data_IF_714002060001
#
_entry.id   IF_714002060001
#
_cell.length_a   1.000
_cell.length_b   1.000
_cell.length_c   1.000
_cell.angle_alpha   90.00
_cell.angle_beta   90.00
_cell.angle_gamma   90.00
#
_symmetry.space_group_name_H-M   'P 1'
#
loop_
_entity.id
_entity.type
_entity.pdbx_description
1 polymer ?
#
# COMPACT_ATOMS: atom_id res chain seq x y z
N UNK A 1 -1.50 37.08 2.51
CA UNK A 1 -1.80 38.12 4.46
C UNK A 1 -1.99 39.65 3.60
N UNK A 2 -2.52 40.12 3.76
CA UNK A 2 -2.83 41.83 3.16
C UNK A 2 -3.90 42.26 4.17
N UNK A 3 -4.21 43.80 4.60
CA UNK A 3 -5.28 44.00 5.39
C UNK A 3 -5.91 44.95 4.49
N UNK A 4 -5.90 45.42 2.98
CA UNK A 4 -6.88 46.05 2.10
C UNK A 4 -7.50 45.68 1.40
N UNK A 5 -8.89 45.64 1.55
CA UNK A 5 -9.85 45.17 1.00
C UNK A 5 -10.12 45.36 -0.74
N UNK A 6 -9.47 46.22 -1.02
CA UNK A 6 -9.07 46.56 -2.33
C UNK A 6 -8.12 45.43 -3.29
N UNK A 7 -7.35 45.36 -2.51
CA UNK A 7 -6.27 44.52 -3.11
C UNK A 7 -6.46 43.06 -2.65
N UNK A 8 -7.07 42.55 -1.41
CA UNK A 8 -8.02 41.75 -1.09
C UNK A 8 -8.80 40.83 -2.49
N UNK A 9 -9.66 41.90 -2.98
CA UNK A 9 -10.18 41.31 -3.62
C UNK A 9 -9.50 41.52 -5.48
N UNK A 10 -8.58 41.94 -5.50
CA UNK A 10 -7.96 42.47 -6.83
C UNK A 10 -7.55 40.73 -7.12
N UNK A 11 -6.44 40.42 -5.77
CA UNK A 11 -6.02 39.33 -5.88
C UNK A 11 -7.15 37.88 -5.73
N UNK A 12 -7.84 37.53 -4.92
CA UNK A 12 -8.87 36.41 -5.28
C UNK A 12 -9.22 36.76 -6.45
N UNK A 13 -10.11 37.72 -6.86
CA UNK A 13 -10.26 37.24 -8.87
C UNK A 13 -9.47 37.22 -9.83
N UNK A 14 -8.25 37.50 -9.36
CA UNK A 14 -6.59 36.95 -9.79
C UNK A 14 -6.76 35.65 -9.99
N UNK A 15 -6.99 35.18 -8.78
CA UNK A 15 -6.37 33.73 -8.47
C UNK A 15 -7.80 33.07 -8.92
N UNK A 16 -9.05 33.32 -8.67
CA UNK A 16 -10.03 32.38 -9.05
C UNK A 16 -10.43 32.44 -11.00
N UNK A 17 -10.58 33.45 -11.20
CA UNK A 17 -10.79 33.82 -12.45
C UNK A 17 -9.89 33.74 -13.36
N UNK A 18 -8.73 33.82 -13.39
CA UNK A 18 -7.13 33.69 -14.36
C UNK A 18 -6.39 32.53 -13.87
N UNK A 19 -6.64 32.04 -13.00
CA UNK A 19 -5.66 30.52 -12.44
C UNK A 19 -6.44 29.31 -12.31
N UNK A 20 -7.53 29.70 -12.11
CA UNK A 20 -9.05 28.92 -12.01
C UNK A 20 -8.52 28.11 -10.21
N UNK A 21 -8.18 28.85 -9.32
CA UNK A 21 -8.42 28.86 -7.39
C UNK A 21 -9.28 28.10 -7.42
N UNK A 22 -9.74 27.46 -6.84
CA UNK A 22 -11.32 27.41 -5.63
C UNK A 22 -11.37 28.26 -5.16
N UNK A 23 -11.75 29.20 -4.76
CA UNK A 23 -12.25 30.48 -3.54
C UNK A 23 -12.17 29.45 -2.14
N UNK A 24 -12.55 28.37 -1.90
CA UNK A 24 -12.60 27.48 -0.59
C UNK A 24 -11.06 26.75 -0.18
N UNK A 25 -10.16 27.15 -1.46
CA UNK A 25 -8.73 26.80 -1.33
C UNK A 25 -8.00 28.11 -1.05
N UNK A 26 -8.46 29.32 -1.04
CA UNK A 26 -7.83 31.02 -0.57
C UNK A 26 -8.53 31.02 0.70
N UNK A 27 -7.03 31.17 1.63
CA UNK A 27 -7.49 31.63 2.85
C UNK A 27 -6.79 33.50 2.91
N UNK A 28 -7.46 34.21 3.57
CA UNK A 28 -7.03 35.52 3.95
C UNK A 28 -6.45 35.95 5.28
N UNK A 29 -5.75 36.17 5.42
CA UNK A 29 -5.48 36.59 7.16
C UNK A 29 -4.96 38.43 6.56
N UNK A 30 -5.67 39.22 7.83
CA UNK A 30 -5.40 40.71 7.79
C UNK A 30 -4.20 41.17 8.86
N UNK A 31 -3.56 40.47 9.56
CA UNK A 31 -2.55 40.92 10.08
C UNK A 31 -1.53 39.48 10.80
N UNK A 32 -0.52 39.72 11.38
CA UNK A 32 0.42 38.80 11.32
C UNK A 32 -0.06 37.64 12.48
N UNK A 33 -1.07 38.22 13.31
CA UNK A 33 -1.62 36.98 14.38
C UNK A 33 -2.52 35.86 13.59
N UNK A 34 -3.30 36.48 12.51
CA UNK A 34 -4.04 35.50 12.33
C UNK A 34 -3.33 34.66 11.27
N UNK A 35 -2.51 35.27 9.98
CA UNK A 35 -1.87 34.72 9.49
C UNK A 35 -0.78 33.59 10.08
N UNK A 36 -0.15 33.44 11.45
CA UNK A 36 0.69 32.92 12.49
C UNK A 36 -0.41 31.53 12.82
N UNK A 37 -1.44 32.20 13.04
CA UNK A 37 -3.01 31.08 13.08
C UNK A 37 -2.67 29.91 12.07
N UNK A 38 -2.92 30.34 10.91
CA UNK A 38 -3.46 29.33 9.80
C UNK A 38 -1.98 28.67 9.59
N UNK A 39 -0.73 29.27 9.69
CA UNK A 39 0.14 28.54 9.32
C UNK A 39 0.49 27.06 10.53
N UNK A 40 -0.20 27.26 11.44
CA UNK A 40 -0.08 26.33 12.94
C UNK A 40 -0.90 24.86 12.19
N UNK A 41 -1.91 25.32 11.85
CA UNK A 41 -2.78 24.80 11.07
C UNK A 41 -3.20 23.93 9.89
N UNK A 42 -2.63 24.49 8.76
CA UNK A 42 -2.48 24.21 7.85
C UNK A 42 -1.18 24.75 7.31
N UNK A 43 -0.85 23.87 6.04
CA UNK A 43 0.09 23.96 4.76
C UNK A 43 -0.38 24.35 3.85
N UNK A 44 0.64 25.31 3.63
CA UNK A 44 0.15 26.16 2.18
C UNK A 44 1.30 26.11 1.25
N UNK A 45 0.61 26.03 -0.32
CA UNK A 45 1.27 25.89 -0.85
C UNK A 45 1.61 27.55 -1.31
N UNK A 46 1.43 28.23 -1.23
CA UNK A 46 1.60 29.87 -1.99
C UNK A 46 1.47 30.64 -0.60
N UNK A 47 2.41 31.48 -0.16
CA UNK A 47 2.13 32.26 0.76
C UNK A 47 1.93 33.83 0.03
N UNK A 48 1.53 34.97 -0.19
CA UNK A 48 1.10 35.89 -1.04
C UNK A 48 1.39 36.97 0.52
N UNK A 49 2.47 37.95 1.09
CA UNK A 49 2.42 38.24 2.04
C UNK A 49 2.76 40.00 1.55
N UNK A 50 2.28 40.80 2.21
CA UNK A 50 2.27 42.67 1.97
C UNK A 50 3.28 42.81 3.55
N UNK A 51 4.71 43.51 2.70
CA UNK A 51 5.76 43.75 3.63
C UNK A 51 5.46 44.93 4.86
N UNK A 52 4.03 45.78 4.49
CA UNK A 52 3.22 46.58 5.57
C UNK A 52 1.95 45.98 6.44
N UNK A 53 2.30 45.01 7.47
CA UNK A 53 0.88 44.73 7.91
C UNK A 53 1.23 44.98 9.45
N UNK A 54 0.04 45.09 9.60
CA UNK A 54 0.28 44.96 11.49
C UNK A 54 0.46 43.95 11.63
N UNK A 55 0.56 43.60 13.30
CA UNK A 55 1.22 42.49 14.07
C UNK A 55 -0.42 41.59 14.36
N UNK A 56 -1.49 43.05 15.33
CA UNK A 56 -2.83 42.50 15.20
C UNK A 56 -3.88 43.65 14.66
N UNK A 57 -4.98 43.42 15.10
CA UNK A 57 -5.95 43.96 14.20
C UNK A 57 -6.75 45.39 14.69
N UNK A 58 -5.97 45.58 16.15
CA UNK A 58 -5.81 47.20 16.60
C UNK A 58 -4.70 47.75 16.53
N UNK A 59 -3.81 47.86 15.90
CA UNK A 59 -2.26 48.04 15.63
C UNK A 59 -2.12 49.02 14.38
N UNK A 60 -1.14 49.87 14.23
CA UNK A 60 -0.80 50.40 12.90
C UNK A 60 -0.11 49.21 12.17
N UNK A 61 -0.01 49.37 10.71
CA UNK A 61 0.85 48.53 10.06
C UNK A 61 2.58 48.88 10.59
N UNK A 62 3.49 48.53 10.68
CA UNK A 62 4.73 48.15 10.91
C UNK A 62 5.42 47.89 9.55
N UNK A 63 6.69 48.33 8.89
CA UNK A 63 7.49 47.81 8.25
C UNK A 63 8.38 46.44 8.44
N UNK A 64 8.79 46.95 9.75
CA UNK A 64 9.55 46.14 10.43
C UNK A 64 8.87 44.83 10.91
N UNK A 65 8.00 44.64 10.67
CA UNK A 65 7.08 43.25 11.40
C UNK A 65 6.70 41.99 10.71
N UNK A 66 6.68 42.39 8.64
CA UNK A 66 6.37 41.38 7.99
C UNK A 66 7.82 40.93 7.44
N UNK A 67 8.90 41.56 8.01
CA UNK A 67 10.22 40.80 7.33
C UNK A 67 10.59 39.44 8.87
N UNK A 68 10.48 40.14 9.89
CA UNK A 68 10.25 39.68 10.83
C UNK A 68 9.51 38.30 11.01
N UNK A 69 8.30 38.03 10.88
CA UNK A 69 7.86 37.27 10.93
C UNK A 69 8.05 36.20 9.52
N UNK A 70 8.20 36.79 8.14
CA UNK A 70 9.13 35.36 7.41
C UNK A 70 10.70 34.94 8.40
N UNK A 71 11.30 35.64 9.36
CA UNK A 71 12.47 34.93 10.13
C UNK A 71 11.86 33.81 11.35
N UNK A 72 10.88 34.52 11.29
CA UNK A 72 9.70 33.57 12.52
C UNK A 72 9.03 32.16 11.44
N UNK A 73 8.62 32.60 10.69
CA UNK A 73 8.12 30.95 9.83
C UNK A 73 9.13 30.11 9.86
N UNK A 74 10.38 30.86 9.30
CA UNK A 74 11.61 29.80 9.56
C UNK A 74 11.94 29.07 10.58
N UNK A 75 12.26 29.78 11.76
CA UNK A 75 12.68 29.14 12.99
C UNK A 75 11.90 29.16 14.29
N UNK A 76 10.38 29.04 13.96
CA UNK A 76 9.62 28.71 14.59
C UNK A 76 8.65 27.23 14.39
N UNK A 77 9.34 25.97 15.20
CA UNK A 77 9.18 24.57 14.50
C UNK A 77 7.25 24.40 14.61
N UNK A 78 6.71 25.31 15.52
CA UNK A 78 5.02 25.26 15.30
C UNK A 78 4.33 25.78 14.00
N UNK A 79 5.12 26.26 13.55
CA UNK A 79 4.20 26.87 11.63
C UNK A 79 4.79 26.48 11.00
N UNK A 80 3.72 25.63 10.34
CA UNK A 80 4.07 24.82 8.88
C UNK A 80 5.05 25.68 7.77
N UNK A 81 6.10 25.77 7.16
CA UNK A 81 6.93 26.63 6.13
C UNK A 81 6.13 26.53 4.69
N UNK A 82 5.12 27.58 3.99
CA UNK A 82 4.70 27.28 3.16
C UNK A 82 5.68 26.94 2.05
N UNK A 83 5.44 26.08 0.88
CA UNK A 83 6.30 25.54 -0.16
C UNK A 83 6.88 26.98 -0.92
N UNK A 84 5.96 28.13 -1.22
CA UNK A 84 6.71 29.25 -1.71
C UNK A 84 5.92 30.60 -0.68
N UNK A 85 6.92 31.76 -0.73
CA UNK A 85 6.66 33.12 -0.03
C UNK A 85 6.90 34.39 -1.48
N UNK A 86 5.78 34.93 -1.72
CA UNK A 86 5.68 36.30 -2.29
C UNK A 86 5.63 37.08 -1.37
N UNK A 87 6.58 37.84 -0.98
CA UNK A 87 6.40 39.25 -0.39
C UNK A 87 5.86 40.40 -1.70
N UNK A 88 4.63 41.22 -1.14
CA UNK A 88 4.16 42.36 -1.83
C UNK A 88 4.43 43.77 -0.97
N UNK A 89 4.51 44.47 -2.17
CA UNK A 89 4.78 46.30 -1.37
C UNK A 89 4.57 47.05 -2.54
N UNK A 90 3.71 47.79 -1.76
CA UNK A 90 3.39 49.01 -3.22
C UNK A 90 4.49 50.57 -3.11
N UNK A 91 5.40 50.15 -2.18
CA UNK A 91 6.50 51.31 -1.59
C UNK A 91 7.88 50.71 -1.97
N UNK A 92 8.43 51.93 -3.26
CA UNK A 92 9.57 51.50 -4.35
C UNK A 92 10.52 51.97 -3.25
N UNK A 93 10.84 52.48 -2.04
CA UNK A 93 11.92 52.34 -1.43
C UNK A 93 12.41 51.11 -0.03
N UNK A 94 11.13 50.52 -0.29
CA UNK A 94 10.62 49.26 0.94
C UNK A 94 11.64 48.28 -0.55
N UNK A 95 10.72 48.34 -1.68
CA UNK A 95 11.18 47.14 -2.67
C UNK A 95 12.72 47.17 -2.87
N UNK A 96 13.17 48.05 -3.03
CA UNK A 96 14.72 47.95 -3.09
C UNK A 96 15.31 47.73 -2.56
N UNK A 97 15.28 48.05 -0.64
CA UNK A 97 15.69 47.62 0.46
C UNK A 97 15.70 46.00 0.76
N UNK A 98 14.55 45.33 0.15
CA UNK A 98 14.04 44.40 0.82
C UNK A 98 14.28 42.79 -0.75
N UNK A 99 14.72 43.99 -1.27
CA UNK A 99 15.39 42.89 -3.01
C UNK A 99 16.10 41.96 -2.73
N UNK A 100 17.52 42.41 -2.32
CA UNK A 100 18.40 41.54 -2.24
C UNK A 100 18.42 40.35 -1.26
N UNK A 101 17.51 40.84 -0.15
CA UNK A 101 16.77 39.92 0.95
C UNK A 101 16.05 38.55 0.82
N UNK A 102 15.62 38.99 -0.45
CA UNK A 102 14.17 38.27 -1.13
C UNK A 102 14.99 37.16 -1.64
N UNK A 103 16.25 37.77 -2.39
CA UNK A 103 17.07 36.92 -3.44
C UNK A 103 17.46 35.84 -2.99
N UNK A 104 18.61 36.38 -2.03
CA UNK A 104 19.10 35.17 -1.19
C UNK A 104 18.49 33.90 -0.69
N UNK A 105 17.27 34.58 -0.46
CA UNK A 105 16.67 33.50 0.48
C UNK A 105 15.79 32.14 -0.49
N UNK A 106 15.76 33.19 -2.59
CA UNK A 106 15.26 32.72 -3.39
C UNK A 106 14.03 32.50 -3.51
N UNK A 107 13.16 33.47 -3.22
CA UNK A 107 12.04 34.19 -2.66
C UNK A 107 11.83 34.96 -3.86
N UNK A 108 10.23 35.60 -3.94
CA UNK A 108 9.97 36.42 -5.13
C UNK A 108 9.43 37.79 -4.23
N UNK A 109 9.84 38.77 -4.57
CA UNK A 109 9.47 40.02 -4.59
C UNK A 109 8.60 40.91 -5.44
N UNK A 110 7.50 41.50 -5.04
CA UNK A 110 6.15 41.68 -6.10
C UNK A 110 6.25 43.28 -5.73
N UNK A 111 6.30 44.20 -6.98
CA UNK A 111 5.80 45.46 -6.71
C UNK A 111 4.83 45.83 -6.82
N UNK A 112 3.55 45.95 -6.17
CA UNK A 112 1.97 46.03 -6.27
C UNK A 112 2.24 47.79 -6.91
N UNK A 113 1.20 48.10 -7.76
CA UNK A 113 0.59 49.05 -8.45
C UNK A 113 -0.73 48.89 -8.85
N UNK A 114 -1.66 49.51 -8.21
CA UNK A 114 -3.12 49.34 -8.69
C UNK A 114 -3.62 49.06 -9.77
N UNK A 115 -2.92 50.41 -10.61
CA UNK A 115 -3.08 50.48 -12.00
C UNK A 115 -2.01 50.02 -13.09
N UNK A 116 -1.06 48.79 -12.74
CA UNK A 116 -0.33 48.20 -13.67
C UNK A 116 -1.01 46.73 -13.51
N UNK A 117 -0.58 45.58 -15.10
CA UNK A 117 -0.37 44.38 -14.69
C UNK A 117 0.70 43.65 -14.44
N UNK A 118 1.98 44.32 -14.33
CA UNK A 118 3.10 43.31 -14.08
C UNK A 118 2.97 42.49 -13.02
N UNK A 119 2.48 42.88 -11.93
CA UNK A 119 2.06 42.49 -10.55
C UNK A 119 1.46 40.62 -10.22
N UNK A 120 0.03 41.00 -11.65
CA UNK A 120 -0.47 40.38 -11.86
C UNK A 120 0.07 39.09 -12.76
N UNK A 121 0.91 39.29 -13.90
CA UNK A 121 1.63 38.66 -14.51
C UNK A 121 2.97 37.36 -13.54
N UNK A 122 3.10 38.21 -12.26
CA UNK A 122 4.20 37.87 -11.80
C UNK A 122 3.41 36.19 -10.73
N UNK A 123 2.14 36.83 -10.59
CA UNK A 123 1.80 36.08 -9.55
C UNK A 123 1.20 34.74 -10.28
N UNK A 124 0.07 34.93 -11.61
CA UNK A 124 0.13 33.99 -12.66
C UNK A 124 1.04 33.02 -13.04
N UNK A 125 2.31 33.42 -13.46
CA UNK A 125 3.73 32.39 -13.36
C UNK A 125 3.80 31.84 -12.45
N UNK A 126 3.84 32.29 -11.42
CA UNK A 126 4.08 31.36 -9.61
C UNK A 126 3.32 30.51 -9.78
N UNK A 127 1.98 30.93 -9.81
CA UNK A 127 0.72 30.12 -9.68
C UNK A 127 0.99 28.90 -10.82
N UNK A 128 0.98 29.08 -11.70
CA UNK A 128 1.08 28.29 -12.84
C UNK A 128 2.51 27.27 -12.71
N UNK A 129 3.58 27.76 -12.19
CA UNK A 129 4.50 27.03 -12.01
C UNK A 129 4.14 25.95 -11.10
N UNK A 130 3.81 26.28 -9.28
CA UNK A 130 3.30 25.38 -8.76
C UNK A 130 2.71 24.68 -8.91
N UNK A 131 1.05 24.72 -9.84
CA UNK A 131 0.59 23.77 -10.42
C UNK A 131 0.88 22.73 -11.27
N UNK A 132 1.71 23.16 -12.05
CA UNK A 132 2.85 22.43 -13.34
C UNK A 132 3.85 21.37 -12.18
N UNK A 133 3.91 21.85 -10.61
CA UNK A 133 5.08 20.94 -10.19
C UNK A 133 4.02 20.12 -9.37
N UNK A 134 2.73 20.16 -8.83
CA UNK A 134 2.15 19.22 -8.54
C UNK A 134 1.48 18.23 -9.64
N UNK A 135 0.74 18.59 -11.10
CA UNK A 135 1.01 17.64 -12.01
C UNK A 135 1.72 17.06 -11.88
N UNK A 136 3.15 17.28 -12.28
CA UNK A 136 4.23 16.50 -12.35
C UNK A 136 4.40 15.93 -11.33
N UNK A 137 4.51 15.89 -9.96
CA UNK A 137 4.58 14.97 -8.77
C UNK A 137 3.52 14.13 -8.85
N UNK A 138 2.04 14.20 -9.11
CA UNK A 138 0.92 13.64 -9.69
C UNK A 138 1.27 12.67 -10.54
N UNK A 139 1.56 13.07 -11.68
CA UNK A 139 2.13 11.98 -12.90
C UNK A 139 3.50 11.63 -12.90
N UNK A 140 4.50 11.95 -11.76
CA UNK A 140 5.43 10.69 -11.42
C UNK A 140 4.46 10.10 -10.46
N UNK A 141 3.63 10.08 -9.08
CA UNK A 141 3.11 9.05 -8.59
C UNK A 141 1.69 8.44 -9.50
N UNK A 142 1.10 9.04 -10.23
CA UNK A 142 0.39 8.17 -11.22
C UNK A 142 1.28 6.99 -12.42
N UNK A 143 2.40 7.39 -12.57
CA UNK A 143 3.57 6.53 -13.37
C UNK A 143 4.06 5.28 -12.22
N UNK A 144 3.75 5.87 -11.69
CA UNK A 144 3.80 4.21 -10.42
C UNK A 144 2.83 2.84 -10.80
N UNK A 145 3.23 2.35 -11.19
CA UNK A 145 2.63 1.30 -11.61
C UNK A 145 1.46 0.68 -10.97
N UNK A 146 0.06 1.47 -10.62
CA UNK A 146 -0.72 1.32 -9.55
C UNK A 146 -1.67 -0.28 -10.13
N UNK A 147 -1.38 -1.19 -9.54
CA UNK A 147 -2.94 -2.31 -10.12
C UNK A 147 -3.66 -2.39 -8.41
N UNK A 148 -4.84 -2.66 -8.59
CA UNK A 148 -5.23 -3.39 -7.83
C UNK A 148 -5.16 -3.88 -6.83
N UNK A 149 -4.91 -5.18 -7.50
CA UNK A 149 -4.24 -6.49 -6.61
C UNK A 149 -2.47 -6.24 -7.21
N UNK A 150 -2.32 -7.63 -5.77
CA UNK A 150 -1.25 -8.13 -5.90
C UNK A 150 -1.06 -9.69 -5.58
N UNK A 151 -0.35 -10.56 -6.42
CA UNK A 151 0.15 -11.84 -6.14
C UNK A 151 1.34 -12.72 -6.04
N UNK A 152 1.89 -12.88 -5.15
CA UNK A 152 2.97 -13.15 -4.91
C UNK A 152 3.39 -15.11 -4.70
N UNK A 153 4.70 -15.29 -5.69
CA UNK A 153 4.52 -16.94 -5.04
C UNK A 153 5.79 -17.05 -4.87
N UNK A 154 6.09 -17.95 -3.90
CA UNK A 154 7.44 -18.28 -3.57
C UNK A 154 8.10 -18.90 -4.41
N UNK A 155 8.07 -20.26 -5.24
CA UNK A 155 8.11 -20.66 -5.94
C UNK A 155 8.16 -20.82 -7.52
N UNK A 156 8.99 -20.91 -8.36
CA UNK A 156 8.31 -20.98 -9.50
C UNK A 156 7.51 -21.49 -9.96
N UNK A 157 7.30 -22.90 -9.57
CA UNK A 157 6.13 -24.17 -10.36
C UNK A 157 4.35 -23.67 -9.72
N UNK A 158 4.53 -22.72 -8.42
CA UNK A 158 3.68 -22.07 -7.87
C UNK A 158 2.92 -20.66 -8.87
N UNK A 159 4.06 -20.42 -9.28
CA UNK A 159 3.97 -19.03 -10.41
C UNK A 159 3.61 -19.51 -11.72
N UNK A 160 4.19 -20.72 -12.11
CA UNK A 160 3.62 -21.36 -13.70
C UNK A 160 2.35 -21.84 -13.86
N UNK A 161 2.22 -22.55 -12.63
CA UNK A 161 0.34 -23.10 -12.25
C UNK A 161 -0.48 -21.39 -12.30
N UNK A 162 0.17 -20.70 -11.40
CA UNK A 162 -0.84 -19.53 -11.77
C UNK A 162 -1.25 -18.74 -12.85
N UNK A 163 0.04 -18.40 -13.24
CA UNK A 163 0.02 -18.02 -15.20
C UNK A 163 -0.52 -18.68 -15.72
N UNK A 164 -0.64 -20.01 -16.10
CA UNK A 164 -1.62 -20.94 -16.70
C UNK A 164 -2.75 -20.57 -16.24
N UNK A 165 -3.57 -20.97 -15.04
CA UNK A 165 -5.20 -20.49 -14.73
C UNK A 165 -5.42 -19.37 -15.22
N UNK A 166 -4.99 -18.23 -14.98
CA UNK A 166 -5.17 -16.96 -15.15
C UNK A 166 -5.33 -16.83 -16.54
N UNK A 167 -4.77 -17.89 -17.12
CA UNK A 167 -4.72 -17.51 -18.75
C UNK A 167 -2.80 -16.76 -19.95
N UNK A 168 -2.12 -17.77 -19.97
CA UNK A 168 -0.70 -17.18 -20.66
C UNK A 168 -0.43 -16.42 -21.23
N UNK A 169 -1.53 -16.25 -22.13
CA UNK A 169 -1.92 -14.91 -23.28
C UNK A 169 -2.34 -13.37 -22.50
N UNK A 170 -2.83 -13.62 -21.40
CA UNK A 170 -3.20 -12.51 -20.60
C UNK A 170 -2.17 -11.58 -19.70
N UNK A 171 -1.24 -12.48 -19.41
CA UNK A 171 -0.04 -11.28 -19.01
C UNK A 171 0.67 -10.87 -19.65
N UNK A 172 0.81 -9.40 -19.14
CA UNK A 172 2.34 -8.74 -19.95
C UNK A 172 3.64 -9.12 -19.26
N UNK A 173 4.87 -9.41 -19.60
CA UNK A 173 5.86 -9.34 -18.48
C UNK A 173 6.55 -7.77 -19.06
N UNK A 174 6.97 -7.57 -18.14
CA UNK A 174 8.13 -6.24 -17.12
C UNK A 174 8.96 -6.76 -16.64
N UNK A 175 10.10 -6.21 -16.65
CA UNK A 175 11.68 -6.53 -16.89
C UNK A 175 12.48 -4.95 -16.89
N UNK A 176 11.89 -4.16 -16.14
CA UNK A 176 12.51 -2.88 -15.97
C UNK A 176 12.79 -2.42 -14.74
N UNK A 177 13.07 -1.59 -14.75
CA UNK A 177 14.02 -0.71 -13.06
C UNK A 177 12.79 -0.65 -12.02
N UNK A 178 11.73 -0.46 -12.24
CA UNK A 178 10.77 0.02 -10.95
C UNK A 178 10.91 -1.30 -10.25
N UNK A 179 11.10 -2.55 -10.32
CA UNK A 179 10.66 -3.61 -9.50
C UNK A 179 12.22 -4.39 -9.33
N UNK A 180 12.64 -4.97 -8.66
CA UNK A 180 14.23 -5.79 -8.64
C UNK A 180 13.72 -7.01 -9.12
N UNK A 181 12.67 -7.64 -9.01
CA UNK A 181 12.21 -8.38 -9.95
C UNK A 181 11.34 -8.23 -10.77
N UNK A 182 11.42 -9.81 -12.07
CA UNK A 182 10.32 -9.18 -13.20
C UNK A 182 9.11 -9.95 -12.99
N UNK A 183 7.94 -9.07 -13.02
CA UNK A 183 6.41 -9.32 -13.08
C UNK A 183 6.17 -9.41 -14.07
N UNK A 184 4.85 -9.64 -13.63
CA UNK A 184 3.28 -9.95 -14.79
C UNK A 184 2.83 -9.15 -14.58
N UNK A 185 1.55 -8.69 -15.71
CA UNK A 185 0.63 -7.98 -15.25
C UNK A 185 -0.92 -8.44 -16.33
N UNK A 186 -1.49 -8.25 -15.64
CA UNK A 186 -2.92 -8.87 -16.62
C UNK A 186 -4.18 -8.13 -15.92
N UNK A 187 -5.40 -8.14 -16.69
CA UNK A 187 -6.66 -7.43 -16.09
C UNK A 187 -7.74 -9.04 -16.03
N UNK A 188 -8.28 -8.71 -14.62
CA UNK A 188 -9.51 -10.13 -14.82
C UNK A 188 -10.92 -9.32 -14.31
N UNK A 189 -11.66 -9.34 -15.71
CA UNK A 189 -13.21 -9.06 -15.74
C UNK A 189 -13.77 -9.82 -14.66
N UNK A 190 -14.61 -9.05 -13.54
CA UNK A 190 -15.70 -9.99 -12.69
C UNK A 190 -16.43 -10.35 -13.00
N UNK A 191 -17.27 -10.83 -12.35
CA UNK A 191 -19.23 -11.48 -12.19
C UNK A 191 -20.04 -10.72 -12.22
N UNK A 192 -19.38 -9.21 -11.74
CA UNK A 192 -20.14 -8.01 -11.64
C UNK A 192 -19.70 -7.21 -13.11
N UNK A 193 -20.96 -6.64 -13.74
CA UNK A 193 -21.21 -5.87 -14.75
C UNK A 193 -20.22 -4.47 -14.81
N UNK A 194 -19.11 -4.83 -15.37
CA UNK A 194 -18.31 -3.36 -15.61
C UNK A 194 -16.74 -3.18 -14.17
N UNK A 195 -17.35 -4.34 -13.28
CA UNK A 195 -16.07 -4.26 -12.67
C UNK A 195 -14.65 -5.66 -13.26
N UNK A 196 -13.22 -4.65 -13.46
CA UNK A 196 -12.48 -5.50 -13.65
C UNK A 196 -11.23 -4.93 -12.37
N UNK A 197 -10.80 -5.93 -12.19
CA UNK A 197 -9.16 -5.62 -11.71
C UNK A 197 -7.89 -5.65 -12.36
N UNK A 198 -7.10 -5.07 -12.23
CA UNK A 198 -5.83 -4.58 -12.92
C UNK A 198 -4.45 -5.30 -11.31
N UNK A 199 -4.12 -6.53 -11.90
CA UNK A 199 -3.19 -7.52 -11.58
C UNK A 199 -1.82 -7.51 -11.60
N UNK A 200 -0.99 -7.32 -10.87
CA UNK A 200 0.58 -7.79 -10.79
C UNK A 200 0.86 -8.87 -9.83
N UNK A 201 1.57 -9.38 -10.83
CA UNK A 201 2.35 -10.95 -9.84
C UNK A 201 3.43 -11.32 -9.93
N UNK A 202 4.23 -11.32 -8.87
CA UNK A 202 5.83 -11.57 -8.50
C UNK A 202 6.28 -13.32 -8.56
N UNK A 203 7.22 -13.61 -8.76
CA UNK A 203 7.84 -14.85 -8.27
C UNK A 203 8.86 -14.54 -7.30
N UNK A 204 9.28 -14.53 -5.77
CA UNK A 204 10.54 -14.46 -5.26
C UNK A 204 11.44 -15.32 -5.78
N UNK A 205 11.03 -16.84 -6.09
CA UNK A 205 12.49 -17.84 -6.46
C UNK A 205 13.03 -18.37 -5.24
N UNK A 206 12.55 -18.02 -4.09
CA UNK A 206 13.15 -18.79 -3.19
C UNK A 206 11.80 -18.81 -1.41
N UNK A 207 11.61 -19.75 -1.19
CA UNK A 207 10.70 -19.87 0.39
C UNK A 207 11.43 -19.26 1.43
N UNK A 208 10.69 -19.21 2.29
CA UNK A 208 10.83 -17.88 3.66
C UNK A 208 10.08 -16.37 4.11
N UNK A 209 9.81 -16.74 5.14
CA UNK A 209 9.18 -15.27 5.47
C UNK A 209 10.08 -13.82 5.34
N UNK A 210 11.40 -14.00 5.39
CA UNK A 210 12.01 -12.69 5.24
C UNK A 210 12.32 -12.26 4.02
N UNK A 211 12.40 -13.34 2.65
CA UNK A 211 12.14 -12.95 1.31
C UNK A 211 10.74 -12.39 1.15
N UNK A 212 9.37 -13.25 1.76
CA UNK A 212 8.09 -12.99 1.36
C UNK A 212 7.98 -11.77 1.64
N UNK A 213 8.39 -11.33 3.28
CA UNK A 213 7.82 -10.19 3.49
C UNK A 213 8.91 -8.59 2.92
N UNK A 214 9.75 -8.59 2.43
CA UNK A 214 10.89 -7.98 1.99
C UNK A 214 9.82 -7.75 0.66
N UNK A 215 9.82 -8.58 -0.06
CA UNK A 215 9.11 -8.38 -1.89
C UNK A 215 7.71 -8.06 -1.51
N UNK A 216 6.81 -8.45 -0.43
CA UNK A 216 5.57 -8.04 -0.21
C UNK A 216 5.34 -6.76 0.28
N UNK A 217 6.05 -6.05 0.72
CA UNK A 217 6.72 -4.94 1.25
C UNK A 217 6.72 -3.60 0.15
N UNK A 218 7.61 -3.84 -0.58
CA UNK A 218 8.08 -3.11 -2.15
C UNK A 218 6.78 -3.64 -3.24
N UNK A 219 6.03 -4.70 -2.83
CA UNK A 219 5.29 -4.43 -3.55
C UNK A 219 4.07 -3.35 -2.95
N UNK A 220 4.08 -3.55 -2.01
CA UNK A 220 2.68 -2.35 -1.57
C UNK A 220 2.96 -1.14 -1.81
N UNK A 221 4.67 -0.69 -1.63
CA UNK A 221 5.26 0.88 -2.33
C UNK A 221 5.29 0.93 -3.60
N UNK A 222 5.63 0.02 -3.98
CA UNK A 222 6.07 0.43 -5.65
C UNK A 222 4.66 0.33 -6.87
N UNK A 223 3.97 -0.55 -6.40
CA UNK A 223 3.02 -1.35 -7.02
C UNK A 223 1.01 -0.89 -6.24
N UNK A 224 1.32 -0.57 -5.05
CA UNK A 224 0.04 0.22 -4.10
C UNK A 224 -0.96 -0.77 -4.27
N UNK A 225 -0.95 -2.16 -4.31
CA UNK A 225 -2.17 -3.21 -4.39
C UNK A 225 -3.08 -2.98 -2.92
N UNK A 226 -4.64 -3.04 -2.98
CA UNK A 226 -5.07 -2.81 -1.97
C UNK A 226 -4.88 -4.39 -0.98
N UNK A 227 -4.65 -5.20 -2.02
CA UNK A 227 -4.61 -6.52 -0.98
C UNK A 227 -3.12 -7.23 -1.97
N UNK A 228 -2.55 -8.56 -1.57
CA UNK A 228 -1.72 -9.51 -2.06
C UNK A 228 -2.28 -10.82 -1.86
N UNK A 229 -2.27 -11.30 -2.84
CA UNK A 229 -2.33 -12.71 -2.47
C UNK A 229 -1.03 -13.77 -2.39
N UNK A 230 -1.61 -14.98 -2.03
CA UNK A 230 -0.76 -15.67 -2.35
C UNK A 230 -0.50 -17.00 -2.54
N UNK A 231 -0.22 -17.67 -3.70
CA UNK A 231 -0.88 -18.92 -4.00
C UNK A 231 0.25 -20.14 -4.08
N UNK A 232 0.10 -21.00 -4.41
CA UNK A 232 0.79 -22.29 -3.97
C UNK A 232 0.66 -23.23 -3.11
N UNK A 233 1.69 -24.56 -2.58
CA UNK A 233 1.10 -25.23 -1.74
C UNK A 233 2.34 -25.19 -0.71
N UNK A 234 1.47 -25.97 0.59
CA UNK A 234 1.83 -26.58 2.04
C UNK A 234 1.62 -27.62 2.10
N UNK A 235 2.19 -27.79 3.38
CA UNK A 235 1.90 -29.14 4.09
C UNK A 235 0.90 -29.01 5.30
N UNK A 236 0.00 -30.01 5.07
CA UNK A 236 -1.22 -30.48 6.15
C UNK A 236 -0.47 -30.75 7.53
N UNK A 237 -1.27 -30.39 8.20
CA UNK A 237 -1.17 -31.03 9.88
C UNK A 237 -2.07 -31.95 10.09
N UNK A 238 -3.50 -32.31 9.29
CA UNK A 238 -4.33 -33.68 9.60
C UNK A 238 -4.46 -34.35 8.91
N UNK A 239 -3.50 -35.17 8.63
CA UNK A 239 -4.06 -36.31 7.83
C UNK A 239 -5.36 -36.91 7.54
N UNK A 240 -6.29 -37.04 8.60
CA UNK A 240 -7.26 -37.44 8.95
C UNK A 240 -8.77 -36.57 8.71
N UNK A 241 -8.58 -35.22 8.13
CA UNK A 241 -9.49 -34.10 7.75
C UNK A 241 -8.59 -33.54 6.45
N UNK A 242 -7.63 -33.56 6.02
CA UNK A 242 -7.09 -32.86 4.84
C UNK A 242 -6.96 -34.28 4.00
N UNK A 243 -6.65 -34.09 2.54
CA UNK A 243 -6.30 -34.83 1.16
C UNK A 243 -5.53 -33.81 0.53
N UNK A 244 -4.50 -34.43 -0.16
CA UNK A 244 -3.50 -33.71 -1.22
C UNK A 244 -4.31 -33.19 -2.17
N UNK A 245 -4.25 -31.91 -2.34
CA UNK A 245 -4.62 -30.81 -3.46
C UNK A 245 -6.21 -30.68 -2.35
N UNK A 246 -6.11 -30.44 -1.30
CA UNK A 246 -7.52 -30.16 -0.17
C UNK A 246 -6.62 -27.98 -0.59
N UNK A 247 -7.22 -27.14 -0.33
CA UNK A 247 -6.76 -25.96 -0.72
C UNK A 247 -6.75 -25.62 1.28
N UNK A 248 -6.15 -24.94 1.66
CA UNK A 248 -6.28 -24.13 2.66
C UNK A 248 -6.01 -22.71 2.39
N UNK A 249 -7.29 -21.77 3.57
CA UNK A 249 -7.01 -20.78 3.24
C UNK A 249 -6.68 -20.28 4.54
N UNK A 250 -5.85 -19.53 5.16
CA UNK A 250 -5.02 -19.05 6.34
C UNK A 250 -5.91 -17.54 7.25
N UNK A 251 -7.01 -18.04 7.69
CA UNK A 251 -7.76 -16.71 7.72
C UNK A 251 -6.77 -16.64 9.54
N UNK A 252 -6.01 -17.26 9.74
CA UNK A 252 -4.44 -16.13 10.21
C UNK A 252 -3.08 -17.30 10.37
N UNK A 253 -2.39 -16.47 10.73
CA UNK A 253 -1.35 -17.49 10.72
C UNK A 253 -0.32 -17.13 12.00
N UNK A 254 0.43 -17.91 12.61
CA UNK A 254 0.87 -18.24 13.90
C UNK A 254 2.58 -18.38 13.23
N UNK A 255 3.76 -17.84 13.96
CA UNK A 255 5.00 -18.16 13.92
C UNK A 255 5.07 -19.14 14.88
N UNK A 256 5.37 -20.26 14.57
CA UNK A 256 5.88 -20.78 15.85
C UNK A 256 7.66 -21.13 15.96
N UNK A 257 7.75 -20.62 15.70
CA UNK A 257 9.37 -20.25 15.44
C UNK A 257 10.15 -19.18 16.59
N UNK A 258 9.18 -17.90 16.90
CA UNK A 258 9.25 -17.34 18.25
C UNK A 258 9.51 -17.96 19.56
N UNK A 259 10.33 -17.57 20.11
CA UNK A 259 10.18 -17.85 21.96
C UNK A 259 11.71 -17.72 22.48
N UNK A 260 11.45 -18.54 23.40
CA UNK A 260 13.37 -18.63 24.45
C UNK A 260 13.39 -19.97 24.23
N UNK A 261 14.77 -20.09 24.03
CA UNK A 261 15.33 -21.40 24.24
C UNK A 261 15.76 -21.87 25.54
N UNK A 262 15.62 -22.72 25.84
CA UNK A 262 16.48 -23.37 27.20
C UNK A 262 16.72 -24.80 27.31
N UNK A 263 17.72 -25.37 28.37
CA UNK A 263 17.93 -26.65 28.50
C UNK A 263 16.89 -27.18 29.54
N UNK A 264 16.39 -28.11 29.23
CA UNK A 264 15.21 -28.92 30.41
C UNK A 264 16.37 -29.62 31.33
N UNK A 265 15.65 -30.66 32.28
CA UNK A 265 16.30 -30.47 33.24
C UNK A 265 17.51 -31.99 32.75
N UNK A 266 17.41 -32.11 31.49
CA UNK A 266 18.20 -33.24 31.22
C UNK A 266 19.01 -33.17 30.12
N UNK A 267 19.02 -31.85 29.89
CA UNK A 267 19.96 -31.08 28.55
C UNK A 267 19.37 -30.87 27.62
N UNK A 268 18.65 -31.25 27.33
CA UNK A 268 17.84 -31.47 25.88
C UNK A 268 17.26 -29.79 25.70
N UNK A 269 17.67 -29.33 24.63
CA UNK A 269 17.11 -28.38 24.09
C UNK A 269 15.13 -27.94 23.87
N UNK A 270 14.81 -27.46 24.57
CA UNK A 270 13.37 -26.94 24.66
C UNK A 270 13.24 -25.21 23.98
N UNK A 271 12.23 -25.27 22.94
CA UNK A 271 12.23 -24.03 22.92
C UNK A 271 10.74 -22.97 23.70
N UNK A 272 10.44 -22.41 24.61
CA UNK A 272 9.32 -21.92 25.31
C UNK A 272 9.11 -20.91 24.24
N UNK A 273 7.48 -21.34 23.27
CA UNK A 273 7.27 -20.66 22.54
C UNK A 273 6.62 -19.77 22.76
N UNK A 274 6.42 -18.00 22.09
CA UNK A 274 5.22 -17.01 22.56
C UNK A 274 4.38 -17.11 21.19
N UNK A 275 2.94 -16.37 22.00
CA UNK A 275 1.80 -16.57 20.50
C UNK A 275 2.38 -15.35 20.19
N UNK A 276 2.62 -15.10 18.66
CA UNK A 276 2.67 -14.18 17.51
C UNK A 276 1.57 -14.42 16.62
N UNK A 277 0.75 -14.11 16.34
CA UNK A 277 -0.59 -14.39 16.01
C UNK A 277 -0.98 -13.31 15.04
N UNK A 278 -1.52 -13.29 13.14
CA UNK A 278 -1.69 -12.21 12.84
C UNK A 278 -2.84 -12.88 12.47
N UNK A 279 -4.03 -11.86 11.84
CA UNK A 279 -5.08 -12.18 11.25
C UNK A 279 -5.50 -11.72 10.18
N UNK A 280 -6.65 -12.03 9.16
CA UNK A 280 -6.86 -11.31 7.91
C UNK A 280 -7.95 -10.67 8.00
N UNK A 281 -8.37 -9.27 6.92
CA UNK A 281 -9.40 -8.53 7.47
C UNK A 281 -10.43 -9.87 7.01
N UNK A 282 -11.43 -9.12 8.14
CA UNK A 282 -13.08 -10.22 8.27
C UNK A 282 -13.57 -9.99 6.06
N UNK A 283 -13.78 -9.08 5.69
CA UNK A 283 -14.17 -9.28 4.11
C UNK A 283 -13.58 -9.94 3.61
N UNK A 284 -12.06 -10.08 3.74
CA UNK A 284 -11.42 -11.43 3.22
C UNK A 284 -11.76 -12.53 3.39
N UNK A 285 -11.85 -12.82 4.87
CA UNK A 285 -12.00 -14.26 5.45
C UNK A 285 -13.79 -14.72 4.81
N UNK A 286 -14.71 -13.63 5.07
CA UNK A 286 -15.69 -13.59 4.41
C UNK A 286 -15.88 -14.50 3.25
N UNK A 287 -15.29 -13.35 2.19
CA UNK A 287 -15.30 -13.87 1.07
C UNK A 287 -15.02 -15.13 0.82
N UNK A 288 -13.66 -15.55 1.40
CA UNK A 288 -13.35 -17.25 1.25
C UNK A 288 -13.79 -17.89 1.90
N UNK A 289 -14.72 -17.67 2.72
CA UNK A 289 -15.76 -18.72 3.19
C UNK A 289 -17.20 -18.83 2.34
N UNK A 290 -17.86 -18.13 1.77
CA UNK A 290 -18.48 -18.07 0.92
C UNK A 290 -17.87 -19.20 -0.21
N UNK A 291 -17.00 -18.66 -0.66
CA UNK A 291 -16.43 -19.51 -2.07
C UNK A 291 -16.05 -20.71 -1.70
N UNK A 292 -15.28 -21.14 -0.13
CA UNK A 292 -15.01 -22.75 -0.11
C UNK A 292 -16.92 -23.32 0.36
N UNK A 293 -17.56 -22.58 0.87
CA UNK A 293 -18.57 -23.55 0.84
C UNK A 293 -20.03 -23.37 -0.51
N UNK A 294 -19.44 -22.78 -1.60
CA UNK A 294 -20.15 -22.76 -2.59
C UNK A 294 -19.83 -24.30 -3.43
N UNK A 295 -20.60 -25.18 -3.64
CA UNK A 295 -20.72 -26.54 -4.05
C UNK A 295 -20.84 -26.49 -5.65
N UNK A 296 -21.13 -25.32 -6.59
CA UNK A 296 -20.68 -25.13 -7.83
C UNK A 296 -19.55 -24.39 -7.91
N UNK A 297 -19.26 -23.70 -7.56
CA UNK A 297 -17.77 -23.11 -7.59
C UNK A 297 -16.70 -23.87 -7.26
N UNK A 298 -16.51 -24.75 -6.11
CA UNK A 298 -16.00 -25.97 -6.01
C UNK A 298 -15.82 -27.24 -6.86
N UNK A 299 -16.89 -27.20 -7.22
CA UNK A 299 -17.45 -28.76 -8.82
C UNK A 299 -16.28 -28.01 -9.70
N UNK A 300 -16.70 -27.02 -10.17
CA UNK A 300 -16.17 -26.08 -11.48
C UNK A 300 -14.68 -26.09 -10.91
N UNK A 301 -13.73 -25.78 -10.03
CA UNK A 301 -11.94 -26.10 -9.55
C UNK A 301 -12.13 -27.70 -9.71
N UNK A 302 -12.86 -28.76 -9.42
CA UNK A 302 -12.64 -30.13 -9.41
C UNK A 302 -12.97 -30.56 -10.74
N UNK A 303 -13.36 -30.11 -11.48
CA UNK A 303 -13.54 -30.28 -13.33
C UNK A 303 -12.20 -30.00 -13.86
N UNK A 304 -12.05 -28.35 -13.75
CA UNK A 304 -10.50 -28.17 -14.64
C UNK A 304 -9.41 -29.36 -13.73
N UNK A 305 -9.22 -29.10 -12.81
CA UNK A 305 -8.40 -30.14 -12.37
C UNK A 305 -8.07 -31.56 -12.79
N UNK A 306 -9.47 -32.10 -13.15
CA UNK A 306 -9.29 -33.59 -13.78
C UNK A 306 -9.25 -33.15 -15.55
N UNK A 307 -9.76 -32.32 -15.97
CA UNK A 307 -9.37 -31.58 -17.26
C UNK A 307 -7.62 -31.88 -17.82
N UNK A 308 -7.00 -31.17 -16.32
CA UNK A 308 -5.46 -31.01 -16.56
C UNK A 308 -4.66 -32.34 -16.08
N UNK A 309 -5.70 -33.80 -15.79
CA UNK A 309 -4.97 -34.70 -15.62
C UNK A 309 -4.15 -34.35 -14.19
N UNK A 310 -4.96 -33.82 -13.27
CA UNK A 310 -4.24 -33.76 -11.38
C UNK A 310 -5.38 -34.18 -10.76
N UNK A 311 -6.62 -34.13 -11.02
CA UNK A 311 -7.31 -35.58 -9.93
C UNK A 311 -7.51 -35.60 -10.43
N UNK A 312 -8.08 -37.64 -9.80
CA UNK A 312 -8.20 -38.62 -10.33
C UNK A 312 -10.30 -38.31 -10.16
N UNK A 313 -11.06 -39.15 -11.44
CA UNK A 313 -12.31 -39.09 -11.42
C UNK A 313 -13.27 -39.09 -9.94
N UNK A 314 -12.85 -40.17 -9.31
CA UNK A 314 -13.61 -40.33 -7.70
C UNK A 314 -13.06 -39.24 -6.69
N UNK A 315 -12.47 -38.69 -7.01
CA UNK A 315 -11.84 -37.59 -6.18
C UNK A 315 -12.39 -36.68 -5.96
N UNK A 316 -12.71 -35.87 -5.34
CA UNK A 316 -12.95 -34.07 -4.90
C UNK A 316 -12.19 -33.56 -3.75
N UNK A 317 -11.39 -32.14 -4.11
CA UNK A 317 -10.89 -31.52 -3.63
C UNK A 317 -11.92 -30.96 -2.63
N UNK A 318 -11.69 -30.23 -1.65
CA UNK A 318 -12.64 -29.23 -0.82
C UNK A 318 -11.43 -27.77 -0.68
N UNK A 319 -12.14 -26.66 -0.18
CA UNK A 319 -11.33 -25.99 0.53
C UNK A 319 -11.71 -25.55 2.01
N UNK A 320 -10.77 -25.05 3.04
CA UNK A 320 -11.32 -25.01 4.27
C UNK A 320 -10.38 -23.73 4.71
N UNK A 321 -10.86 -22.20 5.43
CA UNK A 321 -10.74 -21.18 6.36
C UNK A 321 -10.15 -21.75 7.45
N UNK A 322 -9.48 -21.69 7.59
CA UNK A 322 -8.48 -21.87 9.01
C UNK A 322 -7.32 -21.24 9.39
N UNK A 323 -7.27 -21.75 10.52
CA UNK A 323 -5.63 -21.11 11.37
C UNK A 323 -4.32 -21.58 10.75
N UNK A 324 -3.26 -21.36 10.32
CA UNK A 324 -2.41 -22.09 10.33
C UNK A 324 -1.07 -21.73 10.68
N UNK A 325 -0.26 -22.19 10.65
CA UNK A 325 1.35 -21.99 11.05
C UNK A 325 2.18 -21.63 9.87
N UNK A 326 3.87 -20.88 10.29
CA UNK A 326 4.64 -20.16 9.79
C UNK A 326 5.90 -21.09 10.54
N UNK A 327 7.23 -21.19 9.66
CA UNK A 327 8.73 -21.14 11.05
C UNK A 327 9.71 -21.28 9.30
N UNK A 328 10.57 -20.97 9.76
CA UNK A 328 11.77 -21.26 8.73
C UNK A 328 12.26 -22.55 8.34
N UNK A 329 11.48 -23.96 8.64
CA UNK A 329 12.32 -25.04 8.25
C UNK A 329 10.96 -25.56 7.71
N UNK A 330 11.99 -26.13 6.62
CA UNK A 330 11.15 -27.65 5.74
C UNK A 330 10.80 -28.41 7.17
N UNK A 331 9.79 -28.73 7.32
CA UNK A 331 9.63 -30.01 8.70
C UNK A 331 9.30 -31.62 7.95
N UNK A 332 9.67 -32.71 8.26
CA UNK A 332 9.50 -33.92 8.10
C UNK A 332 9.76 -34.94 9.16
N UNK A 333 8.82 -34.47 10.29
CA UNK A 333 8.88 -34.97 11.45
C UNK A 333 7.56 -35.10 12.25
N UNK A 334 7.67 -36.23 12.93
CA UNK A 334 6.48 -36.45 13.63
C UNK A 334 6.14 -36.09 14.67
N UNK A 335 7.25 -35.58 15.74
CA UNK A 335 7.71 -35.07 16.82
C UNK A 335 7.26 -33.72 16.89
N UNK A 336 7.93 -32.96 15.48
CA UNK A 336 7.85 -31.80 15.40
C UNK A 336 6.41 -31.23 15.21
N UNK A 337 5.52 -31.65 14.08
CA UNK A 337 4.29 -31.74 13.94
C UNK A 337 3.36 -32.10 15.19
N UNK A 338 3.50 -32.71 15.96
CA UNK A 338 3.05 -32.73 17.40
C UNK A 338 3.23 -31.84 18.24
N UNK A 339 4.32 -31.36 18.26
CA UNK A 339 4.49 -30.09 19.12
C UNK A 339 3.80 -28.76 18.75
N UNK A 340 4.12 -28.84 17.24
CA UNK A 340 3.20 -27.59 16.39
C UNK A 340 1.50 -27.66 16.78
N UNK A 341 0.94 -28.70 16.56
CA UNK A 341 -0.51 -29.52 16.40
C UNK A 341 -0.99 -29.40 18.24
N UNK A 342 0.16 -29.17 19.19
CA UNK A 342 -0.16 -28.77 20.31
C UNK A 342 -0.31 -27.10 20.43
N UNK A 343 0.14 -26.59 19.99
CA UNK A 343 0.07 -25.03 19.78
C UNK A 343 -1.30 -24.28 20.14
N UNK A 344 -2.10 -24.93 18.49
CA UNK A 344 -3.91 -24.89 18.59
C UNK A 344 -4.30 -26.24 17.64
N UNK A 345 -5.57 -26.37 18.38
CA UNK A 345 -6.73 -27.54 17.66
C UNK A 345 -6.89 -27.84 16.34
N UNK A 346 -7.01 -26.35 16.25
CA UNK A 346 -7.54 -25.95 14.69
C UNK A 346 -6.33 -25.60 13.82
N UNK A 347 -5.47 -25.43 13.72
CA UNK A 347 -4.00 -25.64 12.93
C UNK A 347 -4.29 -26.96 11.79
N UNK A 348 -4.58 -26.11 10.63
CA UNK A 348 -4.56 -27.00 9.28
C UNK A 348 -3.10 -27.42 8.37
N UNK A 349 -2.32 -26.27 8.62
CA UNK A 349 -1.64 -26.18 7.80
C UNK A 349 -0.11 -25.14 8.17
N UNK A 350 0.99 -25.63 7.57
CA UNK A 350 2.17 -25.91 7.90
C UNK A 350 2.95 -24.91 6.68
N UNK A 351 3.32 -23.68 6.58
CA UNK A 351 4.11 -23.41 5.23
C UNK A 351 5.46 -22.41 6.12
N UNK A 352 6.32 -21.88 4.81
CA UNK A 352 8.04 -20.63 5.38
C UNK A 352 7.24 -19.14 5.03
N UNK A 353 6.05 -19.27 4.47
CA UNK A 353 6.13 -17.92 4.12
C UNK A 353 5.09 -17.06 4.19
N UNK A 354 3.95 -17.58 5.24
CA UNK A 354 2.25 -16.94 5.26
C UNK A 354 2.99 -16.11 6.32
N UNK A 355 2.99 -16.09 7.29
CA UNK A 355 3.90 -15.21 8.57
C UNK A 355 4.68 -13.86 7.85
N UNK A 356 5.52 -14.25 6.82
CA UNK A 356 6.02 -12.69 6.28
C UNK A 356 5.23 -12.07 5.41
N UNK A 357 3.95 -12.37 5.12
CA UNK A 357 3.32 -11.86 4.40
C UNK A 357 2.10 -10.77 5.30
N UNK A 358 1.79 -11.62 6.00
CA UNK A 358 1.08 -11.25 6.76
C UNK A 358 1.24 -9.72 7.92
N UNK A 359 3.05 -9.94 7.93
CA UNK A 359 3.43 -9.10 8.42
C UNK A 359 3.92 -7.75 7.91
N UNK A 360 4.10 -7.65 6.47
CA UNK A 360 4.29 -7.10 5.48
C UNK A 360 2.72 -6.18 5.38
N UNK A 361 2.20 -7.02 5.21
CA UNK A 361 0.57 -6.54 5.09
C UNK A 361 -0.09 -5.27 6.37
N UNK A 362 0.06 -5.96 7.33
CA UNK A 362 0.10 -5.50 8.63
C UNK A 362 0.80 -4.03 8.78
N UNK A 363 2.04 -4.27 8.49
CA UNK A 363 2.59 -2.40 8.49
C UNK A 363 2.51 -1.68 7.52
N UNK A 364 2.35 -2.16 6.18
CA UNK A 364 1.57 -0.95 5.11
C UNK A 364 -0.09 -0.93 5.62
N UNK A 365 -1.31 -1.27 6.68
CA UNK A 365 -2.41 -1.42 6.29
C UNK A 365 -3.10 -1.89 5.67
N UNK A 366 -2.52 -3.04 4.75
CA UNK A 366 -3.06 -3.21 3.56
C UNK A 366 -3.81 -4.29 3.53
N UNK A 367 -4.40 -5.05 2.63
CA UNK A 367 -5.20 -6.40 2.44
C UNK A 367 -4.19 -7.55 2.14
N UNK A 368 -4.09 -8.60 2.78
CA UNK A 368 -3.95 -10.42 2.39
C UNK A 368 -4.41 -11.68 2.42
N UNK A 369 -4.04 -12.26 1.77
CA UNK A 369 -4.68 -13.67 1.60
C UNK A 369 -3.65 -14.62 1.23
N UNK A 370 -3.62 -15.66 2.14
CA UNK A 370 -2.82 -16.36 1.80
C UNK A 370 -3.96 -17.90 1.22
N UNK A 371 -3.02 -18.41 0.44
CA UNK A 371 -4.24 -19.51 -0.07
C UNK A 371 -3.33 -20.80 -0.75
N UNK A 372 -2.91 -22.10 -0.10
CA UNK A 372 -1.99 -22.48 -1.02
C UNK A 372 -2.88 -23.71 -0.79
N UNK A 373 -2.47 -24.84 -1.39
CA UNK A 373 -3.19 -26.37 -1.72
C UNK A 373 -2.53 -27.19 -0.79
N UNK A 374 -2.91 -28.12 -0.31
CA UNK A 374 -1.48 -29.31 0.53
C UNK A 374 -1.31 -30.26 -0.65
N UNK A 375 0.18 -30.24 -0.22
CA UNK A 375 1.39 -30.82 -0.85
C UNK A 375 1.67 -32.19 -0.22
N UNK A 376 2.22 -32.46 0.82
CA UNK A 376 2.45 -33.29 1.57
C UNK A 376 1.74 -32.94 3.32
N UNK A 377 1.95 -33.74 4.32
CA UNK A 377 1.66 -34.12 5.41
C UNK A 377 2.84 -33.98 6.64
N UNK A 378 4.03 -32.72 5.98
CA UNK A 378 4.96 -32.53 7.39
C UNK A 378 5.87 -33.98 7.86
N UNK A 379 5.47 -35.38 7.14
CA UNK A 379 6.28 -36.37 7.65
C UNK A 379 7.16 -36.93 6.74
N UNK A 380 7.96 -38.17 7.37
CA UNK A 380 9.04 -38.68 6.42
C UNK A 380 8.78 -39.10 5.17
N UNK A 381 7.17 -39.48 4.49
CA UNK A 381 6.51 -39.97 3.63
C UNK A 381 6.50 -38.63 2.48
N UNK A 382 7.11 -37.38 2.72
CA UNK A 382 7.20 -36.46 2.08
C UNK A 382 7.80 -36.57 0.82
N UNK A 383 7.13 -35.99 -0.52
CA UNK A 383 7.51 -36.35 -1.90
C UNK A 383 6.81 -34.97 -2.63
N UNK A 384 7.25 -35.21 -3.81
CA UNK A 384 6.74 -34.01 -4.95
C UNK A 384 5.61 -34.39 -5.64
N UNK A 385 5.33 -35.40 -5.32
CA UNK A 385 4.14 -35.68 -6.49
C UNK A 385 2.56 -35.01 -6.66
N UNK A 386 2.66 -34.47 -5.40
CA UNK A 386 1.58 -33.51 -5.24
C UNK A 386 1.90 -32.22 -5.46
N UNK A 387 2.76 -31.54 -5.34
CA UNK A 387 3.12 -29.83 -5.71
C UNK A 387 2.38 -29.59 -6.63
N UNK A 388 2.18 -29.89 -8.09
CA UNK A 388 1.70 -29.50 -9.35
C UNK A 388 0.16 -29.55 -9.00
N UNK A 389 -0.39 -30.45 -8.19
CA UNK A 389 -2.23 -30.38 -7.96
C UNK A 389 -2.22 -29.38 -7.07
N UNK A 390 -1.56 -29.34 -6.03
CA UNK A 390 -1.72 -28.43 -5.15
C UNK A 390 -1.69 -26.88 -5.62
N UNK A 391 -0.41 -26.34 -5.93
CA UNK A 391 -0.14 -25.28 -6.77
C UNK A 391 -1.15 -24.86 -7.77
N UNK A 392 -1.94 -25.49 -8.76
CA UNK A 392 -3.19 -25.74 -9.64
C UNK A 392 -4.35 -25.15 -8.55
N UNK A 393 -4.85 -25.80 -7.50
CA UNK A 393 -6.00 -26.28 -6.52
C UNK A 393 -5.86 -24.84 -6.13
N UNK A 394 -5.03 -24.02 -5.51
CA UNK A 394 -4.59 -22.84 -4.61
C UNK A 394 -4.95 -21.81 -6.15
N UNK A 395 -4.19 -21.55 -6.86
CA UNK A 395 -4.58 -20.66 -8.39
C UNK A 395 -5.68 -20.82 -9.16
N UNK A 396 -6.73 -21.77 -8.88
CA UNK A 396 -7.47 -21.87 -9.30
C UNK A 396 -9.13 -21.30 -8.07
N UNK A 397 -8.69 -22.03 -6.92
CA UNK A 397 -9.01 -20.80 -5.82
C UNK A 397 -9.18 -19.71 -5.89
N UNK A 398 -8.36 -18.80 -6.12
CA UNK A 398 -7.93 -17.53 -6.12
C UNK A 398 -8.84 -16.88 -6.71
N UNK A 399 -8.18 -17.18 -8.52
CA UNK A 399 -8.70 -16.67 -9.48
C UNK A 399 -10.42 -16.85 -9.50
N UNK A 400 -11.44 -17.95 -9.11
CA UNK A 400 -12.40 -17.44 -9.09
C UNK A 400 -12.92 -17.21 -7.59
N UNK A 401 -11.94 -16.56 -6.25
CA UNK A 401 -12.17 -15.56 -5.46
C UNK A 401 -12.62 -14.47 -6.37
N UNK A 402 -11.46 -13.86 -7.10
CA UNK A 402 -11.23 -12.71 -7.85
C UNK A 402 -12.21 -12.67 -8.33
N UNK A 403 -13.04 -13.38 -9.37
CA UNK A 403 -13.81 -12.91 -10.51
C UNK A 403 -15.74 -13.48 -9.81
N UNK A 404 -15.53 -13.94 -8.59
CA UNK A 404 -17.08 -13.99 -8.56
C UNK A 404 -16.95 -13.93 -6.68
N UNK A 405 -16.46 -13.68 -5.90
CA UNK A 405 -16.74 -13.16 -4.56
C UNK A 405 -16.01 -12.00 -4.44
N UNK A 406 -14.81 -11.73 -5.06
CA UNK A 406 -14.01 -10.47 -4.30
C UNK A 406 -14.25 -9.12 -3.45
N UNK A 407 -15.76 -9.15 -3.63
CA UNK A 407 -16.19 -7.56 -3.72
C UNK A 407 -15.83 -6.49 -3.09
N UNK A 408 -14.37 -6.57 -3.15
CA UNK A 408 -13.15 -5.13 -2.69
C UNK A 408 -13.91 -3.91 -3.79
N UNK A 409 -14.22 -2.94 -3.40
CA UNK A 409 -14.33 -1.47 -3.70
C UNK A 409 -12.99 -1.28 -4.60
N UNK A 410 -13.19 -0.50 -5.43
CA UNK A 410 -11.81 -0.01 -6.43
C UNK A 410 -11.56 1.60 -5.67
#
# INVERSE_FOLDING_TARGET
MEDREKKISAIKSLLIDECAIPEKDIDVARNIFEGRNKLREKLYDLLLLDMVLPTKADQDPNEEDSPKFIDEIYSNPALKIPNQIVGETSHEDKFNELKEKFEDKLWSLIRYKENATDWQSKIKAKVFHLQKNVEQIKNSIMNTNHYDLGIICALREEYDALIDVFGKANWKKHQDNSFVLPYHTCKVSTSMVGQEYSICAVCVGNAGMVQTSIYATAMYQIFSPECIFMTGFSAGLKEDKLSYGDIVVAKSVQDYSTGKVVDDPTGTLQLLREINQLTIQPQLAYAADELSSDQRLMSEINIVLREKNLLDNEKNIKAVVAPTVCGPFVVASESMVENINGLDRKLQALDMEGFGLYSAARAMNKGCLWIKGIADFANSKKGDNYHKRASYASALFLYKLIKETLGLQA
#
